data_IF_476274887824
#
_entry.id   IF_476274887824
#
_cell.length_a   1.000
_cell.length_b   1.000
_cell.length_c   1.000
_cell.angle_alpha   90.00
_cell.angle_beta   90.00
_cell.angle_gamma   90.00
#
_symmetry.space_group_name_H-M   'P 1'
#
loop_
_entity.id
_entity.type
_entity.pdbx_description
1 polymer ?
#
# COMPACT_ATOMS: atom_id res chain seq x y z
N UNK A 1 -23.78 -17.16 -42.95
CA UNK A 1 -23.06 -17.62 -42.22
C UNK A 1 -22.31 -17.00 -41.58
N UNK A 2 -22.27 -16.50 -40.74
CA UNK A 2 -20.45 -15.36 -40.05
C UNK A 2 -19.94 -16.47 -39.49
N UNK A 3 -18.64 -16.67 -40.67
CA UNK A 3 -17.38 -17.02 -40.00
C UNK A 3 -16.87 -16.56 -38.59
N UNK A 4 -17.10 -16.79 -37.42
CA UNK A 4 -15.89 -16.49 -36.75
C UNK A 4 -14.85 -16.52 -37.35
N UNK A 5 -14.17 -15.28 -37.37
CA UNK A 5 -12.31 -15.60 -37.94
C UNK A 5 -11.49 -15.98 -36.97
N UNK A 6 -10.82 -17.14 -37.28
CA UNK A 6 -9.37 -17.55 -36.33
C UNK A 6 -8.75 -16.74 -36.08
N UNK A 7 -9.00 -16.39 -34.43
CA UNK A 7 -7.96 -15.82 -33.69
C UNK A 7 -6.62 -16.31 -34.05
N UNK A 8 -5.53 -15.68 -34.18
CA UNK A 8 -4.56 -16.44 -34.05
C UNK A 8 -3.50 -16.26 -32.94
N UNK A 9 -3.91 -17.63 -32.51
CA UNK A 9 -2.86 -18.09 -31.07
C UNK A 9 -1.72 -17.46 -30.90
N UNK A 10 -1.80 -17.01 -29.92
CA UNK A 10 -0.17 -16.39 -29.55
C UNK A 10 0.65 -17.35 -28.85
N UNK A 11 2.03 -17.20 -28.74
CA UNK A 11 3.20 -17.58 -28.98
C UNK A 11 3.28 -18.40 -27.43
N UNK A 12 3.91 -19.66 -27.18
CA UNK A 12 3.81 -20.54 -25.95
C UNK A 12 4.55 -19.65 -24.37
N UNK A 13 4.89 -18.35 -24.63
CA UNK A 13 5.38 -17.44 -23.88
C UNK A 13 4.73 -16.54 -23.37
N UNK A 14 3.97 -16.27 -24.22
CA UNK A 14 3.13 -14.81 -23.96
C UNK A 14 1.64 -16.06 -23.06
N UNK A 15 1.46 -17.11 -23.20
CA UNK A 15 0.18 -17.88 -22.18
C UNK A 15 1.36 -18.03 -20.99
N UNK A 16 2.56 -18.49 -20.79
CA UNK A 16 3.43 -18.65 -19.56
C UNK A 16 3.55 -16.78 -19.24
N UNK A 17 3.60 -16.13 -19.66
CA UNK A 17 3.38 -14.70 -19.01
C UNK A 17 2.03 -14.20 -18.84
N UNK A 18 0.99 -14.53 -19.33
CA UNK A 18 -0.21 -14.24 -18.88
C UNK A 18 -0.39 -15.31 -17.79
N UNK A 19 -0.58 -16.44 -17.34
CA UNK A 19 -0.82 -17.71 -16.23
C UNK A 19 0.09 -17.58 -15.20
N UNK A 20 1.42 -16.79 -15.56
CA UNK A 20 2.71 -16.89 -14.76
C UNK A 20 2.77 -15.81 -13.69
N UNK A 21 2.12 -14.97 -14.23
CA UNK A 21 2.21 -13.73 -13.23
C UNK A 21 1.20 -12.12 -13.37
N UNK A 22 -0.17 -13.08 -13.40
CA UNK A 22 -1.28 -11.96 -13.32
C UNK A 22 -1.58 -12.19 -11.56
N UNK A 23 -2.02 -10.66 -10.92
CA UNK A 23 -2.73 -10.36 -9.92
C UNK A 23 -4.08 -10.91 -9.94
N UNK A 24 -4.28 -11.95 -8.84
CA UNK A 24 -5.76 -12.32 -9.09
C UNK A 24 -6.53 -11.27 -8.10
N UNK A 25 -7.89 -10.65 -8.85
CA UNK A 25 -8.54 -9.68 -8.00
C UNK A 25 -9.67 -10.08 -7.57
N UNK A 26 -10.29 -11.37 -8.14
CA UNK A 26 -11.26 -11.67 -7.81
C UNK A 26 -11.37 -12.96 -7.17
N UNK A 27 -10.39 -13.70 -6.92
CA UNK A 27 -10.20 -15.22 -6.18
C UNK A 27 -10.77 -16.35 -7.29
N UNK A 28 -10.49 -15.94 -8.11
CA UNK A 28 -10.95 -17.24 -8.98
C UNK A 28 -9.60 -17.85 -9.81
N UNK A 29 -8.65 -17.94 -9.17
CA UNK A 29 -7.39 -18.07 -9.61
C UNK A 29 -7.22 -18.47 -10.72
N UNK A 30 -7.43 -17.48 -11.46
CA UNK A 30 -7.53 -17.22 -13.22
C UNK A 30 -7.59 -15.92 -13.62
N UNK A 31 -6.71 -15.63 -14.69
CA UNK A 31 -6.29 -14.36 -15.88
C UNK A 31 -7.21 -14.13 -16.59
N UNK A 32 -8.79 -14.11 -15.77
CA UNK A 32 -9.86 -13.81 -16.69
C UNK A 32 -10.36 -12.06 -16.89
N UNK A 33 -9.42 -11.53 -15.98
CA UNK A 33 -9.83 -9.96 -16.24
C UNK A 33 -8.64 -9.11 -16.70
N UNK A 34 -8.44 -8.62 -18.15
CA UNK A 34 -7.86 -7.66 -18.32
C UNK A 34 -6.72 -7.09 -17.33
N UNK A 35 -7.36 -6.51 -16.21
CA UNK A 35 -7.08 -5.51 -15.45
C UNK A 35 -5.71 -6.54 -14.30
N UNK A 36 -6.00 -7.80 -14.75
CA UNK A 36 -5.28 -9.22 -13.61
C UNK A 36 -3.92 -8.66 -14.58
N UNK A 37 -3.96 -9.16 -15.79
CA UNK A 37 -2.52 -9.70 -16.48
C UNK A 37 -2.24 -8.51 -17.41
N UNK A 38 -2.91 -7.49 -17.84
CA UNK A 38 -2.71 -6.29 -18.60
C UNK A 38 -2.97 -5.09 -18.15
N UNK A 39 -2.15 -4.34 -17.51
CA UNK A 39 -2.94 -3.27 -17.00
C UNK A 39 -2.66 -1.75 -17.14
N UNK A 40 -1.88 -1.89 -18.27
CA UNK A 40 -1.60 -0.86 -19.59
C UNK A 40 -2.86 -0.65 -20.79
N UNK A 41 -2.77 -1.87 -20.91
CA UNK A 41 -4.44 -2.39 -21.70
C UNK A 41 -3.62 -2.74 -22.92
N UNK A 42 -2.28 -2.62 -23.56
CA UNK A 42 -1.84 -3.03 -24.64
C UNK A 42 -2.57 -4.49 -25.47
N UNK A 43 -2.89 -5.41 -24.77
CA UNK A 43 -3.22 -6.58 -25.20
C UNK A 43 -1.82 -7.98 -24.80
N UNK A 44 -1.10 -7.19 -24.26
CA UNK A 44 0.31 -7.74 -23.65
C UNK A 44 0.31 -8.03 -22.01
N UNK A 45 0.69 -9.36 -21.76
CA UNK A 45 0.50 -9.59 -20.03
C UNK A 45 1.84 -8.51 -20.15
N UNK A 46 1.82 -7.48 -18.84
CA UNK A 46 3.02 -7.15 -18.17
C UNK A 46 4.12 -8.22 -18.15
N UNK A 47 4.29 -9.04 -17.48
CA UNK A 47 5.13 -9.93 -17.67
C UNK A 47 5.61 -10.89 -19.00
N UNK A 48 5.19 -10.44 -19.83
CA UNK A 48 5.70 -10.91 -21.10
C UNK A 48 6.87 -10.02 -22.03
N UNK A 49 8.04 -11.04 -21.99
CA UNK A 49 9.36 -10.29 -22.57
C UNK A 49 9.69 -10.78 -23.90
N UNK A 50 9.01 -9.87 -24.79
CA UNK A 50 9.64 -10.34 -26.27
C UNK A 50 11.14 -9.54 -26.48
N UNK A 51 11.72 -10.36 -26.29
CA UNK A 51 13.29 -9.62 -26.81
C UNK A 51 13.82 -9.78 -27.72
N UNK A 52 13.78 -9.29 -28.71
CA UNK A 52 14.65 -8.80 -30.04
C UNK A 52 16.15 -8.17 -29.79
N UNK A 53 16.33 -7.34 -29.36
CA UNK A 53 17.53 -6.66 -29.01
C UNK A 53 17.76 -6.55 -28.07
N UNK A 54 19.05 -7.18 -27.81
CA UNK A 54 20.29 -7.18 -26.69
C UNK A 54 20.09 -6.14 -25.58
N UNK A 55 20.30 -5.08 -26.29
CA UNK A 55 20.25 -4.33 -25.41
C UNK A 55 18.93 -3.38 -24.57
N UNK A 56 17.98 -3.76 -24.94
CA UNK A 56 16.80 -3.98 -24.34
C UNK A 56 16.58 -5.31 -23.11
N UNK A 57 17.09 -5.83 -23.56
CA UNK A 57 17.30 -7.39 -22.69
C UNK A 57 17.81 -7.15 -21.20
N UNK A 58 18.50 -5.89 -20.53
CA UNK A 58 19.10 -5.79 -19.18
C UNK A 58 18.06 -4.96 -18.67
N UNK A 59 17.68 -3.89 -19.33
CA UNK A 59 16.45 -2.63 -19.49
C UNK A 59 15.24 -3.52 -18.65
N UNK A 60 14.93 -4.75 -19.81
CA UNK A 60 13.74 -5.32 -19.92
C UNK A 60 14.04 -6.14 -18.38
N UNK A 61 14.85 -7.08 -18.02
CA UNK A 61 15.45 -7.86 -16.74
C UNK A 61 14.90 -7.42 -15.54
N UNK A 62 15.66 -5.97 -15.48
CA UNK A 62 15.74 -4.58 -14.49
C UNK A 62 14.32 -5.00 -14.13
N UNK A 63 13.70 -4.08 -14.86
CA UNK A 63 12.28 -4.09 -14.54
C UNK A 63 11.29 -5.51 -14.35
N UNK A 64 11.25 -6.37 -15.01
CA UNK A 64 10.96 -7.85 -14.36
C UNK A 64 11.07 -8.16 -13.05
N UNK A 65 12.34 -7.74 -12.68
CA UNK A 65 12.90 -8.21 -11.10
C UNK A 65 12.13 -7.04 -10.15
N UNK A 66 12.26 -5.47 -10.69
CA UNK A 66 11.18 -5.01 -10.10
C UNK A 66 10.52 -4.96 -9.88
N UNK A 67 9.68 -5.50 -10.84
CA UNK A 67 7.95 -5.60 -10.74
C UNK A 67 7.48 -7.14 -9.86
N UNK A 68 8.81 -7.96 -9.84
CA UNK A 68 8.49 -8.96 -9.21
C UNK A 68 8.63 -8.83 -7.42
N UNK A 69 9.40 -7.94 -7.39
CA UNK A 69 10.01 -7.19 -6.24
C UNK A 69 9.14 -6.24 -5.49
N UNK A 70 8.36 -5.75 -6.33
CA UNK A 70 7.34 -4.67 -6.32
C UNK A 70 5.23 -5.66 -5.78
N UNK A 71 5.61 -6.79 -6.53
CA UNK A 71 4.52 -7.71 -6.81
C UNK A 71 4.88 -8.22 -5.33
N UNK A 72 5.97 -8.79 -5.05
CA UNK A 72 6.30 -9.27 -3.39
C UNK A 72 5.95 -8.15 -2.20
N UNK A 73 4.20 -8.37 -2.41
CA UNK A 73 4.11 -7.47 -0.94
C UNK A 73 4.58 -8.35 0.65
N UNK A 74 5.59 -7.23 0.77
CA UNK A 74 6.59 -8.02 2.20
C UNK A 74 5.45 -7.72 3.23
N UNK A 75 5.19 -9.05 3.99
CA UNK A 75 4.24 -8.95 5.14
C UNK A 75 5.36 -9.05 6.09
N UNK A 76 5.29 -8.32 7.47
CA UNK A 76 5.84 -8.29 8.58
C UNK A 76 5.19 -9.13 9.73
N UNK A 77 5.69 -9.72 10.52
CA UNK A 77 5.19 -10.21 11.69
C UNK A 77 3.75 -9.77 12.78
N UNK A 78 2.75 -10.73 12.77
CA UNK A 78 1.86 -10.08 12.94
C UNK A 78 1.79 -9.59 14.63
N UNK A 79 1.09 -8.75 15.23
CA UNK A 79 1.38 -8.20 16.82
C UNK A 79 0.11 -8.77 16.92
N UNK A 80 -0.06 -9.24 17.61
CA UNK A 80 -1.31 -9.54 18.49
C UNK A 80 -1.47 -8.80 19.85
N UNK A 81 -2.46 -7.76 19.53
CA UNK A 81 -2.62 -6.94 20.90
C UNK A 81 -2.70 -8.06 22.18
N UNK A 82 -2.25 -7.76 23.42
CA UNK A 82 -2.00 -7.96 24.37
C UNK A 82 -3.18 -6.90 25.29
N UNK A 83 -4.12 -6.94 25.53
CA UNK A 83 -5.34 -6.31 26.33
C UNK A 83 -4.50 -5.84 27.35
N UNK A 84 -3.75 -4.62 27.99
CA UNK A 84 -3.02 -4.16 28.72
C UNK A 84 -3.97 -3.84 29.81
N UNK A 85 -5.24 -3.76 30.03
CA UNK A 85 -6.41 -3.60 31.26
C UNK A 85 -6.74 -4.77 32.08
N UNK A 86 -6.88 -5.84 30.84
CA UNK A 86 -7.21 -7.54 31.41
C UNK A 86 -6.39 -8.52 30.67
N UNK A 87 -4.81 -8.87 31.76
CA UNK A 87 -4.14 -9.56 31.31
C UNK A 87 -4.70 -11.42 31.08
N UNK A 88 -5.72 -10.82 31.22
CA UNK A 88 -6.68 -13.07 30.86
C UNK A 88 -7.10 -12.84 29.84
N UNK A 89 -7.29 -11.97 28.90
CA UNK A 89 -8.28 -12.03 27.65
C UNK A 89 -7.18 -11.80 26.83
N UNK A 90 -6.53 -12.65 25.42
CA UNK A 90 -5.64 -12.49 24.56
C UNK A 90 -6.67 -11.54 23.00
N UNK A 91 -6.36 -10.48 23.20
CA UNK A 91 -6.86 -9.60 21.77
C UNK A 91 -7.33 -10.65 20.80
N UNK A 92 -8.69 -10.58 20.29
CA UNK A 92 -9.12 -11.12 19.01
C UNK A 92 -9.02 -10.07 17.92
N UNK A 93 -7.73 -9.40 18.00
CA UNK A 93 -7.09 -8.73 16.81
C UNK A 93 -5.63 -8.52 16.22
N UNK A 94 -5.63 -8.70 15.06
CA UNK A 94 -4.43 -8.82 14.99
C UNK A 94 -4.04 -7.76 13.61
N UNK A 95 -2.99 -6.86 14.17
CA UNK A 95 -1.93 -5.65 13.53
C UNK A 95 -1.78 -6.28 12.29
N UNK A 96 -1.57 -6.08 11.12
CA UNK A 96 -0.51 -6.51 10.18
C UNK A 96 0.23 -4.98 9.43
N UNK A 97 1.36 -5.23 9.14
CA UNK A 97 2.12 -4.31 8.76
C UNK A 97 2.36 -4.95 7.71
N UNK A 98 2.52 -3.70 6.26
CA UNK A 98 2.92 -3.96 4.95
C UNK A 98 3.71 -2.84 3.92
N UNK A 99 4.24 -3.85 3.09
CA UNK A 99 5.23 -2.65 2.31
C UNK A 99 5.42 -2.65 1.51
N UNK A 100 5.17 -2.17 0.08
CA UNK A 100 5.72 -2.23 -1.43
C UNK A 100 7.16 -1.51 -1.50
N UNK A 101 8.14 -2.07 -1.77
CA UNK A 101 9.02 -1.79 -2.43
C UNK A 101 9.33 -1.24 -3.57
N UNK A 102 9.68 -0.01 -4.11
CA UNK A 102 9.74 0.84 -5.35
C UNK A 102 10.97 1.35 -5.74
N UNK A 103 10.96 1.18 -6.97
CA UNK A 103 12.76 1.87 -7.38
C UNK A 103 12.68 3.58 -7.51
N UNK A 104 11.48 3.94 -8.02
CA UNK A 104 11.79 5.29 -8.50
C UNK A 104 10.90 5.70 -7.07
N UNK A 105 10.64 5.47 -6.34
CA UNK A 105 9.56 6.76 -5.27
C UNK A 105 9.48 5.59 -3.75
N UNK A 106 8.91 6.25 -3.08
CA UNK A 106 8.92 5.93 -1.59
C UNK A 106 8.95 4.69 -1.60
N UNK A 107 9.19 3.53 -0.32
CA UNK A 107 8.52 3.13 0.29
C UNK A 107 6.60 3.31 0.19
N UNK A 108 6.06 1.96 0.00
CA UNK A 108 4.42 2.30 0.35
C UNK A 108 4.24 1.55 1.57
N UNK A 109 3.72 1.59 2.52
CA UNK A 109 3.87 0.97 3.86
C UNK A 109 2.10 0.96 4.20
N UNK A 110 1.75 -0.01 4.63
CA UNK A 110 0.07 0.39 5.26
C UNK A 110 -0.32 -0.33 6.33
N UNK A 111 -1.12 -0.09 7.21
CA UNK A 111 -1.43 -1.16 8.44
C UNK A 111 -2.94 -1.64 8.14
N UNK A 112 -3.25 -2.54 8.22
CA UNK A 112 -4.46 -3.28 8.43
C UNK A 112 -4.76 -3.52 9.49
N UNK A 113 -5.85 -3.89 10.40
CA UNK A 113 -6.26 -4.50 11.29
C UNK A 113 -7.58 -5.79 10.67
N UNK A 114 -7.03 -7.30 11.36
CA UNK A 114 -8.01 -8.20 11.12
C UNK A 114 -8.41 -8.76 12.38
N UNK A 115 -9.27 -9.69 12.53
CA UNK A 115 -10.14 -10.67 13.87
C UNK A 115 -9.45 -11.83 13.56
N UNK A 116 -8.93 -12.35 14.96
CA UNK A 116 -9.12 -13.41 15.05
C UNK A 116 -9.91 -14.26 15.69
N UNK A 117 -10.48 -15.75 14.86
CA UNK A 117 -11.02 -16.25 15.50
C UNK A 117 -10.45 -18.31 15.27
N UNK A 118 -11.09 -18.81 16.58
CA UNK A 118 -10.66 -20.10 16.59
C UNK A 118 -11.69 -20.88 15.90
N UNK A 119 -11.27 -21.52 14.81
CA UNK A 119 -12.49 -21.99 13.93
C UNK A 119 -10.95 -23.45 13.08
N UNK A 120 -12.26 -24.32 12.96
CA UNK A 120 -11.49 -25.32 12.02
C UNK A 120 -11.20 -24.82 10.03
N UNK A 121 -10.26 -24.86 10.16
CA UNK A 121 -9.69 -24.90 8.17
C UNK A 121 -10.00 -26.19 7.82
N UNK A 122 -11.44 -26.33 7.74
CA UNK A 122 -11.94 -26.86 6.61
C UNK A 122 -11.46 -27.08 5.32
N UNK A 123 -11.12 -25.82 5.06
CA UNK A 123 -10.96 -25.59 3.39
C UNK A 123 -9.13 -25.32 2.99
N UNK A 124 -8.48 -26.06 4.49
CA UNK A 124 -7.86 -26.58 4.14
C UNK A 124 -7.39 -28.03 4.70
N UNK A 125 -8.46 -28.71 5.19
CA UNK A 125 -8.57 -29.87 5.11
C UNK A 125 -7.98 -30.41 6.76
N UNK A 126 -8.04 -29.53 7.48
CA UNK A 126 -7.89 -29.10 8.98
C UNK A 126 -8.85 -29.02 9.75
N UNK A 127 -9.49 -30.26 10.55
CA UNK A 127 -10.81 -30.30 11.32
C UNK A 127 -10.65 -29.83 12.57
N UNK A 128 -9.23 -30.14 13.30
CA UNK A 128 -9.26 -29.13 14.09
C UNK A 128 -9.48 -27.78 14.37
N UNK A 129 -10.00 -27.09 15.39
CA UNK A 129 -10.17 -25.72 15.44
C UNK A 129 -8.77 -25.28 15.50
N UNK A 130 -8.43 -24.00 14.77
CA UNK A 130 -7.02 -23.25 15.07
C UNK A 130 -7.47 -22.04 15.04
N UNK A 131 -6.03 -20.94 15.61
CA UNK A 131 -6.65 -19.48 15.70
C UNK A 131 -6.36 -19.26 14.02
N UNK A 132 -7.42 -18.58 13.75
CA UNK A 132 -7.54 -17.81 11.82
C UNK A 132 -7.98 -16.66 12.03
N UNK A 133 -6.79 -16.19 10.78
CA UNK A 133 -7.29 -14.73 10.46
C UNK A 133 -8.30 -14.79 9.97
N UNK A 134 -9.10 -13.52 10.25
CA UNK A 134 -10.81 -12.96 10.11
C UNK A 134 -11.05 -11.97 9.56
N UNK A 135 -11.60 -11.49 8.25
CA UNK A 135 -11.49 -10.11 7.95
C UNK A 135 -12.97 -9.30 9.06
N UNK A 136 -13.26 -8.15 8.03
CA UNK A 136 -14.32 -7.48 8.96
C UNK A 136 -15.60 -8.01 9.45
N UNK A 137 -15.62 -8.95 8.40
CA UNK A 137 -17.51 -9.54 8.51
C UNK A 137 -17.56 -10.63 9.52
N UNK A 138 -16.19 -11.52 9.57
CA UNK A 138 -16.01 -12.55 10.01
C UNK A 138 -15.56 -13.59 9.46
N UNK A 139 -15.33 -13.44 7.89
CA UNK A 139 -15.02 -14.44 7.04
C UNK A 139 -13.35 -14.51 6.96
N UNK A 140 -12.59 -16.65 6.96
CA UNK A 140 -11.64 -16.65 6.89
C UNK A 140 -11.08 -15.40 6.01
N UNK A 141 -10.05 -14.52 6.70
CA UNK A 141 -8.97 -13.81 5.72
C UNK A 141 -8.28 -13.97 4.54
N UNK A 142 -7.48 -15.51 5.36
CA UNK A 142 -6.33 -16.07 4.94
C UNK A 142 -6.62 -17.56 4.04
N UNK A 143 -5.31 -17.45 3.18
CA UNK A 143 -5.72 -18.76 1.94
C UNK A 143 -4.69 -19.70 2.82
N UNK A 144 -4.76 -20.99 2.75
CA UNK A 144 -3.92 -22.23 2.93
C UNK A 144 -2.46 -21.77 3.37
N UNK A 145 -2.12 -20.94 2.68
CA UNK A 145 -0.37 -20.77 2.43
C UNK A 145 -0.07 -19.71 3.73
N UNK A 146 -1.10 -19.10 4.22
CA UNK A 146 -1.20 -18.02 5.41
C UNK A 146 -1.20 -16.49 4.22
N UNK A 147 -1.37 -16.21 3.39
CA UNK A 147 -1.31 -15.11 2.20
C UNK A 147 -2.81 -15.00 2.44
N UNK A 148 -3.50 -13.60 2.40
CA UNK A 148 -4.50 -13.37 2.23
C UNK A 148 -5.34 -12.75 1.46
N UNK A 149 -6.38 -13.42 1.24
CA UNK A 149 -7.16 -13.59 0.13
C UNK A 149 -7.54 -12.07 -0.49
N UNK A 150 -7.50 -12.14 -1.88
CA UNK A 150 -7.51 -10.45 -2.18
C UNK A 150 -9.59 -9.95 -1.95
N UNK A 151 -10.17 -11.10 -1.80
CA UNK A 151 -11.58 -10.34 -1.46
C UNK A 151 -11.53 -9.86 -0.05
N UNK A 152 -10.48 -10.38 1.01
CA UNK A 152 -10.87 -9.95 2.47
C UNK A 152 -10.64 -8.51 2.84
N UNK A 153 -11.74 -8.41 2.98
CA UNK A 153 -11.74 -6.49 4.04
C UNK A 153 -11.60 -6.68 5.65
N UNK A 154 -10.36 -5.46 5.67
CA UNK A 154 -9.59 -5.68 6.39
C UNK A 154 -10.57 -4.56 7.13
N UNK A 155 -10.30 -4.32 9.21
CA UNK A 155 -11.83 -3.27 10.00
C UNK A 155 -11.69 -1.86 9.22
N UNK A 156 -10.66 -1.48 8.55
CA UNK A 156 -10.38 0.39 8.20
C UNK A 156 -10.31 0.36 6.85
N UNK A 157 -11.42 -0.78 6.20
CA UNK A 157 -11.39 -0.69 4.80
C UNK A 157 -13.22 -0.82 4.53
N UNK A 158 -13.68 -0.15 3.39
CA UNK A 158 -15.28 -0.34 2.91
C UNK A 158 -15.29 -1.15 1.49
N UNK A 159 -13.97 -1.56 1.12
CA UNK A 159 -14.00 -2.50 -0.46
C UNK A 159 -12.91 -3.52 -0.02
N UNK A 160 -12.70 -4.96 -0.70
CA UNK A 160 -11.67 -5.68 -0.49
C UNK A 160 -10.52 -5.26 -0.84
N UNK A 161 -9.61 -5.37 0.31
CA UNK A 161 -8.00 -4.71 0.49
C UNK A 161 -6.94 -5.81 0.29
N UNK A 162 -7.46 -7.55 1.11
CA UNK A 162 -6.88 -8.27 0.96
C UNK A 162 -5.18 -7.74 1.32
N UNK A 163 -4.17 -8.50 0.62
CA UNK A 163 -2.74 -8.18 1.40
C UNK A 163 -2.54 -6.79 0.44
N UNK A 164 -3.06 -5.97 -0.54
CA UNK A 164 -2.87 -4.89 -1.25
C UNK A 164 -2.09 -4.14 -0.48
N UNK A 165 -0.97 -3.36 -0.57
CA UNK A 165 -0.42 -2.03 0.52
C UNK A 165 -1.21 -0.64 -0.01
N UNK A 166 -1.54 -0.31 -1.46
CA UNK A 166 -1.92 0.26 -2.06
C UNK A 166 -3.65 0.60 -2.02
N UNK A 167 -4.39 -0.47 -0.95
CA UNK A 167 -5.48 -0.44 -0.57
C UNK A 167 -5.73 -0.44 0.23
N UNK A 168 -6.76 0.26 1.17
CA UNK A 168 -8.01 -0.14 2.39
C UNK A 168 -6.63 0.48 3.25
N UNK A 169 -7.26 -0.40 4.45
CA UNK A 169 -6.40 0.32 5.90
C UNK A 169 -6.11 1.10 6.10
N UNK A 170 -5.16 1.93 7.01
CA UNK A 170 -4.56 3.13 7.82
C UNK A 170 -4.31 3.90 6.19
N UNK A 171 -3.65 3.73 5.36
CA UNK A 171 -3.13 4.50 4.52
C UNK A 171 -4.08 4.95 3.53
N UNK A 172 -5.16 3.91 3.59
CA UNK A 172 -6.34 4.74 2.58
C UNK A 172 -6.86 5.98 3.46
N UNK A 173 -7.40 5.70 4.83
CA UNK A 173 -8.02 6.49 5.74
C UNK A 173 -7.34 7.64 5.14
N UNK A 174 -5.85 7.75 5.70
CA UNK A 174 -5.29 8.81 5.94
C UNK A 174 -5.54 10.05 4.73
N UNK A 175 -5.45 9.10 3.26
CA UNK A 175 -5.39 9.65 1.61
C UNK A 175 -6.85 10.02 1.56
N UNK A 176 -7.72 9.35 2.15
CA UNK A 176 -9.15 10.34 2.16
C UNK A 176 -9.54 11.37 3.02
N UNK A 177 -8.70 11.28 3.79
CA UNK A 177 -8.71 12.54 5.12
C UNK A 177 -8.42 13.53 4.51
N UNK A 178 -7.41 13.68 3.04
CA UNK A 178 -6.48 14.96 2.76
C UNK A 178 -7.54 16.03 2.28
N UNK A 179 -7.44 17.23 2.49
CA UNK A 179 -7.73 18.54 2.33
C UNK A 179 -8.36 18.87 0.68
N UNK A 180 -9.29 18.32 0.64
CA UNK A 180 -9.96 18.77 -1.51
C UNK A 180 -10.42 17.66 -1.76
N UNK A 181 -11.42 17.70 -2.62
CA UNK A 181 -11.93 16.14 -3.21
C UNK A 181 -11.00 15.79 -4.61
N UNK A 182 -9.80 16.65 -5.04
CA UNK A 182 -8.97 15.93 -6.03
C UNK A 182 -7.58 14.91 -5.26
N UNK A 183 -8.08 13.71 -5.74
CA UNK A 183 -6.78 12.99 -5.24
C UNK A 183 -5.45 13.35 -5.02
N UNK A 184 -4.76 14.43 -6.10
CA UNK A 184 -3.75 14.64 -6.49
C UNK A 184 -3.34 16.31 -6.52
N UNK A 185 -4.43 17.07 -6.35
CA UNK A 185 -4.16 18.31 -6.70
C UNK A 185 -4.69 18.95 -5.15
N UNK A 186 -4.24 20.12 -4.89
CA UNK A 186 -4.42 20.84 -3.38
C UNK A 186 -5.35 21.47 -3.58
N UNK A 187 -6.75 21.95 -2.60
CA UNK A 187 -6.90 23.00 -3.02
C UNK A 187 -6.02 24.09 -3.17
N UNK A 188 -7.39 25.22 -3.41
CA UNK A 188 -6.59 26.58 -3.93
C UNK A 188 -6.06 27.44 -2.71
N UNK A 189 -6.78 27.24 -1.61
CA UNK A 189 -6.45 27.62 -0.29
C UNK A 189 -6.47 27.33 0.68
N UNK A 190 -5.93 26.65 2.21
CA UNK A 190 -6.23 26.51 3.23
C UNK A 190 -7.26 26.49 3.89
N UNK A 191 -7.23 25.40 4.81
CA UNK A 191 -6.37 24.85 5.88
C UNK A 191 -5.85 23.37 5.37
N UNK A 192 -4.33 23.42 4.90
CA UNK A 192 -3.82 22.34 4.58
C UNK A 192 -3.09 21.03 5.68
N UNK A 193 -3.03 21.56 6.95
CA UNK A 193 -2.69 20.67 8.01
C UNK A 193 -3.67 19.80 8.92
N UNK A 194 -4.86 20.79 8.95
CA UNK A 194 -6.18 20.18 9.84
C UNK A 194 -6.46 18.75 9.54
N UNK A 195 -6.46 18.21 8.69
CA UNK A 195 -6.67 16.90 8.44
C UNK A 195 -6.12 15.87 9.31
N UNK A 196 -4.87 16.08 9.87
CA UNK A 196 -3.85 14.89 10.79
C UNK A 196 -3.24 15.31 11.76
N UNK A 197 -3.55 15.27 13.28
CA UNK A 197 -2.34 15.96 14.27
C UNK A 197 -1.14 15.22 14.15
N UNK A 198 0.03 16.42 13.67
CA UNK A 198 1.54 15.56 14.26
C UNK A 198 2.06 16.75 15.25
N UNK A 199 2.41 15.92 16.66
CA UNK A 199 3.08 16.82 16.93
C UNK A 199 4.65 16.80 17.87
N UNK A 200 5.14 17.18 18.33
CA UNK A 200 7.06 17.30 18.84
C UNK A 200 6.71 18.31 20.23
N UNK A 201 7.84 17.31 20.72
CA UNK A 201 8.25 18.19 21.46
C UNK A 201 9.68 18.76 21.19
N UNK A 202 9.86 20.25 21.89
CA UNK A 202 10.86 20.70 21.68
C UNK A 202 12.66 19.56 22.82
N UNK A 203 13.28 20.54 22.70
CA UNK A 203 14.82 20.18 23.12
C UNK A 203 14.49 20.37 24.45
N UNK A 204 13.89 20.85 25.33
CA UNK A 204 13.40 21.17 26.65
C UNK A 204 12.32 20.15 27.01
N UNK A 205 11.69 19.54 26.17
CA UNK A 205 10.10 18.40 26.69
C UNK A 205 9.17 19.49 26.94
N UNK A 206 9.23 20.63 27.21
CA UNK A 206 8.32 21.10 28.50
C UNK A 206 6.98 21.66 27.69
N UNK A 207 6.97 21.20 26.49
CA UNK A 207 5.58 21.65 25.73
C UNK A 207 5.21 20.81 24.37
N UNK A 208 4.00 19.91 24.51
CA UNK A 208 4.16 19.32 23.38
C UNK A 208 3.55 20.49 21.90
N UNK A 209 4.03 20.56 21.25
CA UNK A 209 3.15 21.53 20.13
C UNK A 209 3.06 20.93 18.27
N UNK A 210 2.02 21.14 17.94
CA UNK A 210 1.66 21.30 16.63
C UNK A 210 2.71 21.14 15.34
N UNK A 211 3.08 20.34 14.95
CA UNK A 211 4.50 20.33 14.26
C UNK A 211 3.70 21.09 12.94
N UNK A 212 3.58 22.29 13.20
CA UNK A 212 2.78 22.97 12.09
C UNK A 212 4.03 24.19 11.37
N UNK A 213 3.73 25.14 10.37
CA UNK A 213 4.41 25.99 9.85
C UNK A 213 5.22 27.60 11.13
N UNK A 214 3.64 27.50 11.82
CA UNK A 214 3.78 28.71 12.49
C UNK A 214 4.96 28.18 14.00
N UNK A 215 4.77 26.75 14.13
CA UNK A 215 5.23 26.52 15.75
C UNK A 215 6.86 25.78 15.25
N UNK A 216 7.34 25.20 13.80
CA UNK A 216 8.35 25.08 13.80
C UNK A 216 9.22 25.44 12.83
N UNK A 217 10.58 25.80 13.07
CA UNK A 217 11.62 27.13 12.43
C UNK A 217 12.33 26.43 11.73
N UNK A 218 13.20 26.79 10.58
CA UNK A 218 14.13 26.32 10.38
C UNK A 218 15.20 25.71 10.98
N UNK A 219 16.01 26.74 12.26
CA UNK A 219 16.19 26.39 13.00
C UNK A 219 16.31 25.05 13.98
N UNK A 220 14.65 24.41 14.27
CA UNK A 220 14.51 23.32 14.70
C UNK A 220 14.51 22.10 13.64
N UNK A 221 14.90 21.99 12.51
CA UNK A 221 15.05 21.03 11.24
C UNK A 221 16.29 21.62 11.16
N UNK A 222 17.24 21.87 11.40
CA UNK A 222 18.73 22.23 10.73
C UNK A 222 19.01 22.63 9.50
N UNK A 223 18.22 23.37 8.67
CA UNK A 223 18.20 23.68 7.49
C UNK A 223 18.18 25.01 6.92
N UNK A 224 18.75 25.39 6.14
CA UNK A 224 19.24 27.04 5.80
C UNK A 224 18.11 27.91 5.56
N UNK A 225 16.77 27.69 5.06
CA UNK A 225 15.88 28.59 5.53
C UNK A 225 14.66 28.12 5.29
N UNK A 226 13.72 28.98 5.27
CA UNK A 226 12.29 28.50 5.70
C UNK A 226 11.78 28.26 5.18
N UNK A 227 11.51 28.07 3.61
CA UNK A 227 11.50 27.42 2.18
C UNK A 227 11.39 25.88 1.97
N UNK A 228 12.64 25.72 2.43
CA UNK A 228 12.94 24.05 2.98
C UNK A 228 12.66 23.82 3.82
N UNK A 229 12.10 24.43 5.47
CA UNK A 229 11.83 24.26 6.44
C UNK A 229 9.95 23.63 5.98
N UNK A 230 9.47 24.30 5.30
CA UNK A 230 8.29 24.27 4.54
C UNK A 230 8.15 23.11 3.66
N UNK A 231 8.86 23.16 2.80
CA UNK A 231 9.00 21.78 2.23
C UNK A 231 9.54 20.19 3.24
N UNK A 232 9.85 20.05 4.09
CA UNK A 232 9.84 19.40 5.15
C UNK A 232 8.22 19.24 5.90
N UNK A 233 7.80 20.10 6.70
CA UNK A 233 6.62 19.92 6.82
C UNK A 233 5.57 19.33 5.79
N UNK A 234 5.47 20.07 4.58
CA UNK A 234 4.48 19.53 3.42
C UNK A 234 4.29 18.22 3.69
N UNK A 235 6.10 17.90 3.21
CA UNK A 235 5.99 16.05 2.86
C UNK A 235 5.66 15.39 4.47
N UNK A 236 6.22 15.89 5.77
CA UNK A 236 5.37 15.06 6.72
C UNK A 236 4.17 14.90 6.72
N UNK A 237 3.33 16.11 6.30
CA UNK A 237 1.76 16.04 6.03
C UNK A 237 1.42 15.40 4.79
N UNK A 238 2.38 14.83 4.19
CA UNK A 238 1.88 13.91 2.76
C UNK A 238 1.42 14.55 1.47
N UNK A 239 2.09 15.63 1.44
CA UNK A 239 2.44 16.53 0.38
C UNK A 239 3.40 16.50 -0.41
N UNK A 240 3.55 16.52 -1.67
CA UNK A 240 5.15 16.10 -2.63
C UNK A 240 6.16 17.01 -1.68
N UNK A 241 7.15 17.05 -1.98
CA UNK A 241 8.32 18.14 -1.29
C UNK A 241 8.85 19.12 -2.00
N UNK A 242 7.81 19.52 -3.20
CA UNK A 242 7.55 20.70 -3.52
C UNK A 242 6.40 22.12 -2.66
N UNK A 243 7.20 23.38 -2.90
CA UNK A 243 6.79 24.23 -2.67
C UNK A 243 6.61 25.19 -3.22
N UNK A 244 5.17 25.93 -3.39
CA UNK A 244 5.07 27.64 -4.09
C UNK A 244 6.13 28.46 -3.49
N UNK A 245 6.29 29.78 -3.94
CA UNK A 245 7.25 30.35 -3.33
C UNK A 245 6.26 31.08 -2.25
N UNK A 246 5.30 30.73 -1.52
CA UNK A 246 4.87 31.35 -0.41
C UNK A 246 4.47 30.13 0.61
N UNK A 247 5.52 29.07 0.15
CA UNK A 247 5.67 28.07 0.99
C UNK A 247 4.60 26.68 0.66
N UNK A 248 3.68 26.84 0.37
CA UNK A 248 2.12 26.19 0.21
C UNK A 248 2.60 25.10 -0.57
N UNK A 249 2.34 23.75 0.16
CA UNK A 249 2.23 22.47 -0.66
C UNK A 249 1.48 22.61 -2.47
N UNK A 250 2.21 21.69 -2.90
CA UNK A 250 1.71 21.54 -4.91
C UNK A 250 1.11 20.72 -5.41
N UNK A 251 1.57 19.62 -4.34
CA UNK A 251 0.65 18.51 -4.83
C UNK A 251 0.45 17.68 -3.63
N UNK A 252 -0.63 16.49 -3.89
CA UNK A 252 -1.27 15.32 -2.77
C UNK A 252 0.17 14.18 -3.57
N UNK A 253 0.59 13.54 -2.41
CA UNK A 253 1.10 12.37 -2.24
C UNK A 253 0.06 11.19 -3.20
N UNK A 254 0.29 10.04 -3.89
CA UNK A 254 -0.50 9.06 -4.00
C UNK A 254 -0.85 8.29 -3.03
N UNK A 255 0.34 8.06 -2.29
CA UNK A 255 0.49 7.07 -1.04
C UNK A 255 1.05 8.12 0.23
N UNK A 256 0.35 7.77 1.56
CA UNK A 256 1.09 9.12 2.28
C UNK A 256 1.69 8.13 3.59
N UNK A 257 1.35 7.00 3.56
CA UNK A 257 2.18 5.81 4.69
C UNK A 257 3.32 5.30 3.97
N UNK A 258 4.54 5.48 4.56
CA UNK A 258 5.99 5.55 3.95
C UNK A 258 5.85 3.86 4.86
N UNK A 259 7.18 3.22 4.54
CA UNK A 259 7.47 1.93 4.94
C UNK A 259 7.26 1.63 7.00
N UNK A 260 6.61 1.46 7.56
CA UNK A 260 6.74 1.47 9.27
C UNK A 260 7.49 0.27 9.29
N UNK A 261 8.46 -0.45 8.69
CA UNK A 261 9.44 -1.39 9.24
C UNK A 261 10.80 -1.14 8.81
N UNK A 262 11.02 -0.72 7.69
CA UNK A 262 12.20 -0.15 7.20
C UNK A 262 12.26 1.02 6.94
N UNK A 263 11.93 2.01 8.15
CA UNK A 263 12.24 3.65 8.06
C UNK A 263 13.25 3.97 8.37
N UNK A 264 14.64 3.81 7.35
CA UNK A 264 16.05 4.03 6.97
C UNK A 264 15.11 5.23 6.28
N UNK A 265 15.41 6.58 6.44
CA UNK A 265 15.74 7.67 5.40
C UNK A 265 17.15 7.25 4.84
N UNK A 266 16.35 6.62 3.24
CA UNK A 266 17.38 6.66 2.51
C UNK A 266 17.71 8.20 1.40
#
# INVERSE_FOLDING_TARGET
GSTTAATLLKGPLWYAAKWGGFNDLNNNDRPDLESEWDEDGDGVPDTYFYVVNPLKLEQQLNQSFADILGRGVSHVAPVVSVDEANRTQSGDKVYLAYFKPRETDYWQGNLKKYGLDYVPRTDCGRIEPEWTVVDQNGDIAAKCDGTLKAGSTSYWSTAPDGGQVDKGGVGALLKESMPGPDPVSVPSAGPYYSFRTIRYCDEEHETIKDFIRTNVSKSDLDVPDNITAYKIINFVYGYTFDALPNGDPVAKREWILGDIIHSEPR
#
